data_IF_428773387958
#
_entry.id   IF_428773387958
#
_cell.length_a   1.000
_cell.length_b   1.000
_cell.length_c   1.000
_cell.angle_alpha   90.00
_cell.angle_beta   90.00
_cell.angle_gamma   90.00
#
_symmetry.space_group_name_H-M   'P 1'
#
loop_
_entity.id
_entity.type
_entity.pdbx_description
1 polymer ?
#
# COMPACT_ATOMS: atom_id res chain seq x y z
N UNK A 1 11.01 10.32 5.13
CA UNK A 1 9.54 10.14 4.90
C UNK A 1 9.48 8.54 4.57
N UNK A 2 8.19 8.16 5.97
CA UNK A 2 7.87 6.89 5.71
C UNK A 2 6.31 6.99 5.63
N UNK A 3 6.60 5.33 5.04
CA UNK A 3 4.53 5.12 5.30
C UNK A 3 4.29 3.83 6.32
N UNK A 4 2.85 3.41 6.53
CA UNK A 4 2.93 2.42 6.95
C UNK A 4 1.68 1.73 5.58
N UNK A 5 1.90 0.51 5.35
CA UNK A 5 1.44 -0.05 4.01
C UNK A 5 0.95 -1.33 4.65
N UNK A 6 -0.33 -1.77 4.00
CA UNK A 6 -0.51 -3.12 4.14
C UNK A 6 -0.54 -3.93 2.43
N UNK A 7 0.41 -4.89 3.09
CA UNK A 7 1.02 -5.89 2.03
C UNK A 7 0.38 -7.36 1.80
N UNK A 8 -0.59 -7.86 1.30
CA UNK A 8 -0.49 -9.46 1.75
C UNK A 8 -1.16 -9.89 2.81
N UNK A 9 -2.05 -8.70 3.63
CA UNK A 9 -2.63 -9.11 4.84
C UNK A 9 -1.79 -9.03 6.10
N UNK A 10 -0.76 -8.10 5.79
CA UNK A 10 0.75 -7.60 6.55
C UNK A 10 1.06 -5.99 6.52
N UNK A 11 1.22 -5.64 7.64
CA UNK A 11 1.14 -4.43 7.47
C UNK A 11 3.24 -3.89 7.72
N UNK A 12 3.24 -2.85 7.13
CA UNK A 12 5.13 -2.91 7.25
C UNK A 12 5.27 -1.28 6.79
N UNK A 13 6.37 -0.70 7.60
CA UNK A 13 6.44 0.38 7.70
C UNK A 13 7.86 0.65 6.41
N UNK A 14 7.49 1.59 5.85
CA UNK A 14 8.91 1.65 4.76
C UNK A 14 8.96 2.71 4.24
N UNK A 15 10.17 3.10 3.91
CA UNK A 15 10.87 4.33 3.30
C UNK A 15 11.31 4.11 1.79
N UNK A 16 11.32 5.38 1.24
CA UNK A 16 11.88 5.59 -0.05
C UNK A 16 13.18 4.46 -0.32
N UNK A 17 13.50 3.59 -1.27
CA UNK A 17 14.66 2.48 -1.18
C UNK A 17 14.89 1.69 -0.41
N UNK A 18 13.90 1.39 0.31
CA UNK A 18 13.99 0.08 1.45
C UNK A 18 13.51 -1.23 0.56
N UNK A 19 14.39 -2.05 0.78
CA UNK A 19 14.29 -3.56 0.26
C UNK A 19 13.38 -4.25 1.29
N UNK A 20 12.11 -4.80 1.03
CA UNK A 20 10.98 -5.84 1.78
C UNK A 20 11.08 -7.14 1.15
N UNK A 21 10.99 -7.72 2.32
CA UNK A 21 10.46 -8.87 2.43
C UNK A 21 9.15 -9.32 2.97
N UNK A 22 8.41 -10.08 1.85
CA UNK A 22 6.93 -10.02 1.99
C UNK A 22 6.51 -11.39 1.57
N UNK A 23 5.10 -11.77 1.81
CA UNK A 23 4.56 -12.66 1.72
C UNK A 23 5.12 -12.87 -0.17
N UNK A 24 4.53 -14.37 -0.68
CA UNK A 24 4.68 -14.45 -1.77
C UNK A 24 3.90 -13.48 -2.66
N UNK A 25 4.05 -13.08 -3.98
CA UNK A 25 2.96 -12.37 -5.08
C UNK A 25 3.23 -13.31 -6.35
N UNK A 26 2.23 -13.20 -7.15
CA UNK A 26 1.63 -13.54 -7.80
C UNK A 26 1.82 -13.15 -9.19
N UNK A 27 3.47 -11.76 -9.29
CA UNK A 27 3.36 -11.25 -10.39
C UNK A 27 5.18 -11.01 -11.25
N UNK A 28 5.18 -11.13 -11.78
CA UNK A 28 7.10 -11.74 -12.23
C UNK A 28 7.78 -10.67 -11.83
N UNK A 29 8.95 -11.34 -11.87
CA UNK A 29 10.39 -10.02 -11.78
C UNK A 29 10.86 -8.85 -12.42
N UNK A 30 11.36 -8.69 -11.97
CA UNK A 30 10.90 -6.79 -12.36
C UNK A 30 10.17 -5.93 -12.78
N UNK A 31 8.75 -6.31 -12.77
CA UNK A 31 7.51 -5.82 -12.51
C UNK A 31 7.55 -4.68 -11.49
N UNK A 32 6.59 -3.91 -11.62
CA UNK A 32 6.30 -2.06 -10.64
C UNK A 32 5.01 -2.88 -10.19
N UNK A 33 4.72 -2.54 -8.75
CA UNK A 33 3.55 -2.49 -8.62
C UNK A 33 3.35 -1.43 -7.70
N UNK A 34 1.93 -1.25 -7.47
CA UNK A 34 1.23 -0.22 -6.61
C UNK A 34 0.75 -0.59 -5.68
N UNK A 35 0.91 -0.37 -4.42
CA UNK A 35 -0.04 -0.90 -3.31
C UNK A 35 -0.97 0.69 -2.51
N UNK A 36 -2.30 0.40 -2.87
CA UNK A 36 -3.18 1.95 -2.17
C UNK A 36 -3.54 1.69 -0.86
N UNK A 37 -3.47 0.86 -0.39
CA UNK A 37 -3.79 0.15 0.98
C UNK A 37 -2.89 0.73 2.37
N UNK A 38 -2.50 1.98 2.18
CA UNK A 38 -1.63 2.96 2.82
C UNK A 38 -3.07 3.05 4.02
N UNK A 39 -1.99 2.66 5.32
CA UNK A 39 -2.82 3.32 6.66
C UNK A 39 -2.26 4.60 6.95
N UNK A 40 -0.83 4.75 7.28
CA UNK A 40 -0.25 6.23 7.23
C UNK A 40 0.57 6.87 7.23
N UNK A 41 1.03 8.06 6.79
CA UNK A 41 2.35 8.53 6.04
C UNK A 41 2.78 9.78 6.79
N UNK A 42 4.09 9.79 7.02
CA UNK A 42 4.56 10.58 7.76
C UNK A 42 6.10 11.41 6.70
N UNK A 43 5.65 12.45 6.78
CA UNK A 43 6.82 13.32 5.81
C UNK A 43 7.46 14.37 7.03
N UNK A 44 8.08 14.02 8.23
CA UNK A 44 8.65 14.07 8.92
C UNK A 44 8.14 16.08 9.43
N UNK A 45 6.96 16.59 9.23
CA UNK A 45 6.41 17.87 9.02
C UNK A 45 4.92 17.78 9.77
N UNK A 46 4.51 16.83 8.86
CA UNK A 46 3.03 16.19 9.42
C UNK A 46 3.00 14.54 8.89
N UNK A 47 2.18 14.19 10.06
CA UNK A 47 1.59 13.24 10.12
C UNK A 47 0.29 12.91 9.58
N UNK A 48 -0.29 11.56 8.62
CA UNK A 48 -1.79 11.82 8.16
C UNK A 48 -1.75 10.34 8.32
N UNK A 49 -2.92 9.97 9.38
CA UNK A 49 -3.60 8.60 9.78
C UNK A 49 -4.88 8.48 8.80
N UNK A 50 -4.77 7.32 8.38
CA UNK A 50 -6.05 7.06 7.57
C UNK A 50 -7.31 6.42 8.23
N UNK A 51 -8.53 6.24 7.61
CA UNK A 51 -9.68 5.74 8.86
C UNK A 51 -10.70 5.03 7.81
N UNK A 52 -9.65 3.60 7.49
CA UNK A 52 -8.79 3.46 7.89
C UNK A 52 -7.47 3.47 6.95
N UNK A 53 -7.83 3.90 5.70
CA UNK A 53 -6.72 3.58 4.74
C UNK A 53 -6.84 5.37 4.63
N UNK A 54 -5.90 5.94 3.73
CA UNK A 54 -5.41 7.52 3.26
C UNK A 54 -6.14 7.43 1.71
N UNK A 55 -7.14 8.13 1.24
CA UNK A 55 -7.39 7.84 -0.28
C UNK A 55 -6.31 8.91 -1.33
N UNK A 56 -6.39 7.88 -1.99
CA UNK A 56 -5.06 8.96 -2.90
C UNK A 56 -3.86 8.47 -2.56
N UNK A 57 -3.61 8.02 -1.38
CA UNK A 57 -1.77 7.51 -1.13
C UNK A 57 -1.86 6.53 -2.27
N UNK A 58 -0.33 6.47 -2.59
CA UNK A 58 0.01 4.57 -3.02
C UNK A 58 1.32 4.84 -2.85
N UNK A 59 1.96 3.34 -2.96
CA UNK A 59 3.17 3.43 -2.36
C UNK A 59 3.68 2.18 -3.85
N UNK A 60 4.75 3.29 -4.83
CA UNK A 60 5.46 1.91 -6.25
C UNK A 60 6.43 1.52 -5.63
N UNK A 61 6.11 -0.03 -6.32
CA UNK A 61 7.53 -0.63 -5.66
C UNK A 61 8.11 -1.36 -6.76
N UNK A 62 8.93 -2.12 -7.17
CA UNK A 62 9.37 -3.09 -7.90
C UNK A 62 9.88 -4.20 -7.04
N UNK A 63 9.58 -5.64 -8.03
CA UNK A 63 10.13 -7.10 -7.42
C UNK A 63 11.20 -7.04 -8.09
N UNK A 64 11.94 -7.43 -6.86
CA UNK A 64 13.21 -7.56 -6.99
C UNK A 64 13.79 -9.59 -7.52
N UNK A 65 13.28 -10.28 -6.65
CA UNK A 65 13.20 -11.60 -6.73
C UNK A 65 11.94 -12.69 -6.10
N UNK A 66 11.86 -13.33 -6.62
CA UNK A 66 11.33 -14.13 -5.67
C UNK A 66 12.07 -15.67 -4.83
N UNK A 67 11.80 -16.48 -3.91
CA UNK A 67 12.07 -17.03 -3.12
C UNK A 67 11.95 -18.14 -2.17
N UNK A 68 12.49 -18.91 -1.52
CA UNK A 68 11.41 -19.62 -0.45
C UNK A 68 12.54 -19.53 0.77
N UNK A 69 12.12 -19.40 2.17
CA UNK A 69 12.79 -19.42 3.32
C UNK A 69 13.26 -20.79 3.61
N UNK A 70 14.66 -20.64 4.36
CA UNK A 70 14.83 -22.25 4.97
C UNK A 70 13.42 -23.12 5.50
N UNK A 71 13.64 -24.31 5.63
CA UNK A 71 12.49 -25.49 6.03
C UNK A 71 12.66 -25.29 7.18
N UNK A 72 11.40 -24.93 7.49
CA UNK A 72 11.08 -24.85 9.27
C UNK A 72 10.91 -26.45 9.50
N UNK A 73 10.97 -27.15 10.29
CA UNK A 73 10.55 -28.03 11.02
C UNK A 73 9.16 -27.75 11.73
N UNK A 74 7.98 -28.05 11.51
CA UNK A 74 6.72 -28.74 12.15
C UNK A 74 6.21 -29.39 13.00
N UNK A 75 6.65 -29.45 13.83
CA UNK A 75 6.33 -31.02 15.25
C UNK A 75 5.23 -30.51 15.90
N UNK A 76 4.08 -31.00 15.40
CA UNK A 76 2.83 -31.22 16.48
C UNK A 76 2.74 -32.84 17.15
N UNK A 77 2.60 -32.76 18.62
CA UNK A 77 2.38 -33.47 19.54
C UNK A 77 1.32 -33.47 20.39
N UNK A 78 0.29 -34.66 20.99
CA UNK A 78 -0.24 -34.24 21.51
C UNK A 78 -0.18 -35.38 22.97
N UNK A 79 -0.15 -34.44 24.34
CA UNK A 79 -0.05 -35.53 25.33
C UNK A 79 -0.69 -36.76 25.42
N UNK A 80 -0.86 -37.78 25.93
CA UNK A 80 -1.14 -39.10 26.16
C UNK A 80 -2.04 -39.38 25.18
N UNK A 81 -1.81 -39.02 23.67
CA UNK A 81 -2.55 -39.82 23.02
C UNK A 81 -2.15 -40.09 21.35
N UNK A 82 -1.26 -41.03 21.51
CA UNK A 82 -0.37 -41.08 20.40
C UNK A 82 -0.31 -40.15 19.09
N UNK A 83 -0.34 -39.20 19.43
CA UNK A 83 -0.35 -38.41 18.30
C UNK A 83 0.55 -37.28 18.08
N UNK A 84 1.30 -37.75 16.77
CA UNK A 84 2.65 -36.97 16.43
C UNK A 84 2.43 -36.57 14.74
N UNK A 85 3.40 -35.81 14.70
CA UNK A 85 2.87 -35.15 13.23
C UNK A 85 4.40 -34.02 13.12
N UNK A 86 5.55 -34.74 11.93
CA UNK A 86 6.25 -33.78 11.46
C UNK A 86 6.31 -33.58 10.40
N UNK A 87 6.72 -32.23 9.94
CA UNK A 87 6.34 -31.54 8.71
C UNK A 87 7.23 -30.71 8.43
N UNK A 88 7.65 -30.50 6.87
CA UNK A 88 8.61 -29.64 6.77
C UNK A 88 7.93 -28.47 5.91
N UNK A 89 8.32 -27.31 6.31
CA UNK A 89 7.48 -25.73 5.81
C UNK A 89 8.48 -25.05 5.10
N UNK A 90 8.46 -24.95 4.13
CA UNK A 90 9.37 -23.50 3.73
C UNK A 90 8.19 -22.62 2.83
N UNK A 91 8.28 -21.33 3.34
CA UNK A 91 7.86 -20.23 2.87
C UNK A 91 8.32 -19.42 1.88
N UNK A 92 7.45 -18.98 1.16
CA UNK A 92 7.43 -18.65 -0.54
C UNK A 92 7.36 -17.28 -0.22
N UNK A 93 8.96 -16.33 -0.13
CA UNK A 93 8.61 -14.58 -0.26
C UNK A 93 8.82 -14.08 -1.27
N UNK A 94 8.42 -12.84 -1.77
CA UNK A 94 8.81 -11.58 -3.10
C UNK A 94 9.68 -10.79 -2.26
N UNK A 95 10.65 -10.59 -2.67
CA UNK A 95 11.47 -9.29 -2.29
C UNK A 95 11.41 -8.20 -3.12
N UNK A 96 10.98 -7.18 -2.77
CA UNK A 96 10.69 -5.80 -2.97
C UNK A 96 11.51 -4.56 -2.58
N UNK A 97 11.51 -3.61 -3.99
CA UNK A 97 12.24 -2.31 -3.55
C UNK A 97 11.33 -1.01 -3.67
N UNK A 98 10.97 -0.76 -2.68
CA UNK A 98 9.95 0.71 -2.57
C UNK A 98 10.68 1.68 -3.21
N UNK A 99 10.37 2.11 -4.48
CA UNK A 99 10.66 3.06 -5.45
C UNK A 99 10.34 4.55 -4.81
N UNK A 100 8.93 4.54 -5.11
CA UNK A 100 8.34 5.60 -4.14
C UNK A 100 7.16 5.97 -3.35
N UNK A 101 6.61 6.77 -2.64
CA UNK A 101 5.86 6.85 -1.71
C UNK A 101 5.51 7.72 -2.24
N UNK A 102 3.63 7.92 -3.02
CA UNK A 102 2.86 9.12 -3.17
C UNK A 102 2.13 9.86 -1.98
N UNK A 103 1.50 10.30 -1.33
CA UNK A 103 1.27 11.00 -0.19
C UNK A 103 0.23 11.60 -1.07
N UNK A 104 -1.54 11.31 -0.28
CA UNK A 104 -2.58 12.06 -1.09
C UNK A 104 -2.54 13.65 -0.51
N UNK A 105 -2.37 14.59 -1.76
CA UNK A 105 -2.27 15.63 -1.94
C UNK A 105 -3.89 16.05 -1.74
N UNK A 106 -4.70 16.57 -0.55
CA UNK A 106 -5.47 17.22 -0.40
C UNK A 106 -6.03 18.49 -1.53
N UNK A 107 -6.48 18.07 -2.43
CA UNK A 107 -6.32 19.03 -3.88
C UNK A 107 -7.44 19.87 -3.30
N UNK A 108 -7.68 20.99 -2.29
CA UNK A 108 -8.77 21.75 -2.76
C UNK A 108 -9.15 22.11 -3.70
N UNK A 109 -9.76 21.66 -4.64
CA UNK A 109 -10.51 22.12 -5.73
C UNK A 109 -11.21 23.28 -5.57
N UNK A 110 -10.87 24.40 -5.08
CA UNK A 110 -11.43 25.49 -5.30
C UNK A 110 -12.54 25.88 -6.62
N UNK A 111 -13.18 25.23 -6.73
CA UNK A 111 -14.82 25.37 -7.64
C UNK A 111 -14.71 26.72 -7.17
N UNK A 112 -14.05 27.55 -8.21
CA UNK A 112 -14.62 28.81 -8.44
C UNK A 112 -16.00 28.73 -9.60
N UNK A 113 -17.14 28.79 -9.18
CA UNK A 113 -18.38 28.78 -10.08
C UNK A 113 -18.32 30.31 -10.24
N UNK A 114 -17.99 30.71 -11.77
CA UNK A 114 -17.84 31.47 -12.44
C UNK A 114 -19.55 31.62 -12.84
N UNK A 115 -20.23 32.32 -11.97
CA UNK A 115 -21.59 32.62 -12.32
C UNK A 115 -21.28 33.76 -13.56
N UNK A 116 -21.69 33.31 -14.84
CA UNK A 116 -22.21 34.52 -15.71
C UNK A 116 -23.72 35.59 -15.32
N UNK A 117 -23.57 35.83 -15.24
CA UNK A 117 -24.46 37.36 -14.99
C UNK A 117 -24.70 37.80 -16.50
N UNK A 118 -25.69 36.72 -17.34
CA UNK A 118 -25.82 37.37 -18.37
C UNK A 118 -27.17 38.52 -18.20
N UNK A 119 -26.64 39.83 -18.04
CA UNK A 119 -27.59 41.07 -18.57
C UNK A 119 -28.12 41.02 -19.52
N UNK A 120 -29.35 41.01 -19.93
CA UNK A 120 -29.93 41.30 -21.04
C UNK A 120 -30.76 42.39 -20.76
N UNK A 121 -30.49 43.54 -22.07
CA UNK A 121 -31.41 45.16 -21.77
C UNK A 121 -32.37 44.54 -22.59
N UNK A 122 -33.68 44.45 -21.78
CA UNK A 122 -35.10 44.84 -22.54
C UNK A 122 -35.16 46.23 -23.22
N UNK A 123 -34.89 46.37 -24.30
CA UNK A 123 -35.74 47.93 -25.06
C UNK A 123 -37.01 47.39 -25.58
N UNK A 124 -37.62 48.48 -25.04
CA UNK A 124 -39.21 48.30 -24.71
C UNK A 124 -39.12 49.40 -25.91
N UNK A 125 -39.90 48.93 -27.17
CA UNK A 125 -40.59 50.65 -27.95
C UNK A 125 -42.02 49.98 -28.35
N UNK A 126 -42.49 51.14 -27.68
CA UNK A 126 -43.73 51.75 -27.86
C UNK A 126 -45.36 50.27 -27.80
#
# INVERSE_FOLDING_TARGET
MYAIVDIAGKQYKVSEGDKLKVASLNQKTGSGINFDTVLLTDNGKSVNVGTPTIKGANVSATIIEHGRDRKILVYKKKRRKGYQRKNGHRQGFTLLEINKIKTAVKSTKKSVTKTKNTDTPLEGDK
#
